data_IF_576010292225
#
_entry.id   IF_576010292225
#
_cell.length_a   1.000
_cell.length_b   1.000
_cell.length_c   1.000
_cell.angle_alpha   90.00
_cell.angle_beta   90.00
_cell.angle_gamma   90.00
#
_symmetry.space_group_name_H-M   'P 1'
#
loop_
_entity.id
_entity.type
_entity.pdbx_description
1 polymer ?
#
# COMPACT_ATOMS: atom_id res chain seq x y z
N UNK A 1 -42.89 0.27 -44.92
CA UNK A 1 -42.08 0.43 -44.09
C UNK A 1 -41.30 -0.47 -43.62
N UNK A 2 -39.81 -0.08 -44.04
CA UNK A 2 -38.76 -0.53 -43.44
C UNK A 2 -37.83 -0.07 -42.65
N UNK A 3 -37.33 -0.08 -41.05
CA UNK A 3 -36.81 0.61 -40.46
C UNK A 3 -36.70 -0.19 -38.61
N UNK A 4 -36.13 -1.26 -38.85
CA UNK A 4 -36.29 -2.31 -37.72
C UNK A 4 -34.84 -3.08 -37.65
N UNK A 5 -33.28 -2.85 -37.56
CA UNK A 5 -32.44 -3.70 -37.21
C UNK A 5 -31.47 -2.88 -37.30
N UNK A 6 -31.15 -1.74 -36.09
CA UNK A 6 -30.05 -1.31 -35.80
C UNK A 6 -29.69 -1.53 -34.57
N UNK A 7 -30.85 -1.80 -33.66
CA UNK A 7 -30.18 -0.99 -31.94
C UNK A 7 -29.96 -2.78 -31.17
N UNK A 8 -29.56 -3.55 -32.16
CA UNK A 8 -29.12 -4.94 -31.34
C UNK A 8 -27.56 -4.84 -30.99
N UNK A 9 -27.03 -4.23 -31.92
CA UNK A 9 -25.02 -4.47 -31.77
C UNK A 9 -24.51 -3.54 -31.15
N UNK A 10 -24.95 -2.39 -30.55
CA UNK A 10 -24.51 -1.47 -29.57
C UNK A 10 -24.42 -1.58 -28.05
N UNK A 11 -25.07 -2.52 -27.96
CA UNK A 11 -25.51 -3.31 -26.48
C UNK A 11 -24.67 -3.96 -25.96
N UNK A 12 -23.34 -4.99 -26.81
CA UNK A 12 -22.17 -5.80 -26.69
C UNK A 12 -21.13 -5.35 -25.93
N UNK A 13 -20.91 -4.03 -26.36
CA UNK A 13 -19.35 -3.50 -26.26
C UNK A 13 -18.96 -2.61 -25.17
N UNK A 14 -20.25 -2.67 -24.24
CA UNK A 14 -20.18 -1.72 -22.86
C UNK A 14 -20.33 -2.94 -21.82
N UNK A 15 -20.09 -4.09 -21.89
CA UNK A 15 -19.85 -5.04 -20.92
C UNK A 15 -18.76 -5.99 -20.90
N UNK A 16 -17.73 -5.34 -21.54
CA UNK A 16 -16.29 -6.14 -21.36
C UNK A 16 -15.35 -5.30 -20.41
N UNK A 17 -15.41 -4.94 -19.65
CA UNK A 17 -14.41 -3.90 -18.64
C UNK A 17 -12.75 -4.80 -19.38
N UNK A 18 -12.42 -3.93 -19.99
CA UNK A 18 -11.15 -3.70 -20.25
C UNK A 18 -10.03 -4.20 -19.26
N UNK A 19 -10.08 -5.48 -18.87
CA UNK A 19 -9.85 -6.02 -17.51
C UNK A 19 -8.17 -5.60 -17.58
N UNK A 20 -6.93 -4.61 -17.66
CA UNK A 20 -5.88 -4.61 -17.57
C UNK A 20 -5.39 -5.80 -17.08
N UNK A 21 -4.39 -6.29 -17.04
CA UNK A 21 -3.73 -7.50 -16.71
C UNK A 21 -3.85 -6.95 -15.17
N UNK A 22 -4.37 -8.05 -14.49
CA UNK A 22 -3.99 -8.00 -12.75
C UNK A 22 -2.38 -7.69 -12.20
N UNK A 23 -2.41 -6.25 -11.55
CA UNK A 23 -1.55 -5.81 -11.28
C UNK A 23 -0.70 -6.84 -10.25
N UNK A 24 0.09 -7.53 -10.44
CA UNK A 24 0.73 -8.50 -9.09
C UNK A 24 1.39 -7.69 -8.07
N UNK A 25 1.80 -6.52 -8.69
CA UNK A 25 2.75 -5.44 -7.11
C UNK A 25 3.00 -4.12 -8.36
N UNK A 26 2.48 -3.51 -6.99
CA UNK A 26 2.79 -2.04 -6.78
C UNK A 26 3.30 -0.98 -5.78
N UNK A 27 4.32 -0.43 -6.22
CA UNK A 27 4.59 0.56 -5.11
C UNK A 27 3.76 1.07 -4.32
N UNK A 28 4.10 1.04 -2.85
CA UNK A 28 3.04 1.95 -1.80
C UNK A 28 2.77 3.51 -1.89
N UNK A 29 3.77 3.79 -2.67
CA UNK A 29 3.87 5.42 -2.72
C UNK A 29 4.67 5.61 -4.09
N UNK A 30 4.17 6.45 -4.85
CA UNK A 30 4.74 7.03 -5.97
C UNK A 30 5.08 8.43 -6.54
N UNK A 31 5.27 9.43 -6.29
CA UNK A 31 7.06 9.10 -6.16
C UNK A 31 7.90 7.95 -4.98
N UNK A 32 8.36 7.31 -5.30
CA UNK A 32 9.57 6.25 -4.42
C UNK A 32 10.55 7.12 -3.70
N UNK A 33 10.54 7.65 -2.54
CA UNK A 33 11.63 8.43 -2.16
C UNK A 33 11.61 7.99 -0.48
N UNK A 34 12.49 7.49 -0.08
CA UNK A 34 13.16 6.64 1.04
C UNK A 34 13.83 7.85 2.14
N UNK A 35 13.49 7.93 3.07
CA UNK A 35 14.26 8.86 4.50
C UNK A 35 14.28 8.33 5.16
N UNK A 36 14.04 6.91 5.72
CA UNK A 36 14.53 6.53 7.12
C UNK A 36 14.53 5.09 6.93
N UNK A 37 15.28 4.48 6.68
CA UNK A 37 15.94 2.47 5.95
C UNK A 37 15.07 1.31 7.22
N UNK A 38 14.91 0.36 7.18
CA UNK A 38 14.39 -0.60 8.50
C UNK A 38 16.26 -0.68 9.06
N UNK A 39 15.67 -1.15 10.05
CA UNK A 39 16.78 -1.67 11.24
C UNK A 39 17.45 -0.48 12.43
N UNK A 40 18.52 -1.01 12.58
CA UNK A 40 19.29 0.15 13.62
C UNK A 40 19.57 1.29 13.13
N UNK A 41 18.99 2.78 13.85
CA UNK A 41 19.62 4.11 13.23
C UNK A 41 19.75 4.58 14.34
N UNK A 42 20.19 6.10 14.17
CA UNK A 42 19.94 7.28 14.73
C UNK A 42 19.01 7.55 15.22
N UNK A 43 18.55 7.48 16.40
CA UNK A 43 16.88 8.01 16.47
C UNK A 43 16.94 9.51 16.43
N UNK A 44 15.48 10.02 15.66
CA UNK A 44 16.00 11.78 14.77
C UNK A 44 15.51 12.57 16.07
N UNK A 45 15.00 12.27 16.88
CA UNK A 45 14.90 13.72 18.15
C UNK A 45 16.17 12.99 19.27
N UNK A 46 16.33 11.69 19.84
CA UNK A 46 17.30 11.86 21.16
C UNK A 46 18.77 11.50 20.75
N UNK A 47 18.85 11.53 18.86
CA UNK A 47 20.58 10.63 18.84
C UNK A 47 20.83 9.38 19.38
N UNK A 48 20.10 8.52 19.77
CA UNK A 48 20.52 7.53 20.50
C UNK A 48 20.01 6.24 19.44
N UNK A 49 20.46 4.97 19.66
CA UNK A 49 20.49 3.99 18.54
C UNK A 49 18.61 3.69 19.04
N UNK A 50 17.76 3.35 17.68
CA UNK A 50 16.61 2.89 18.09
C UNK A 50 16.63 1.96 16.19
N UNK A 51 15.65 1.00 17.07
CA UNK A 51 15.47 0.43 15.89
C UNK A 51 14.56 0.63 14.87
N UNK A 52 14.36 0.80 13.69
CA UNK A 52 13.14 1.24 13.36
C UNK A 52 12.36 -0.17 12.20
N UNK A 53 11.29 -0.35 12.19
CA UNK A 53 10.34 -1.56 12.32
C UNK A 53 9.52 -1.80 11.20
N UNK A 54 10.37 -0.78 10.63
CA UNK A 54 9.63 0.22 8.72
C UNK A 54 10.64 0.46 7.90
N UNK A 55 9.92 1.18 7.12
CA UNK A 55 10.55 2.29 5.91
C UNK A 55 9.74 3.55 5.93
N UNK A 56 10.40 4.72 6.29
CA UNK A 56 9.55 5.96 5.60
C UNK A 56 10.14 6.86 4.83
N UNK A 57 8.86 6.67 3.92
CA UNK A 57 9.11 7.40 2.49
C UNK A 57 8.70 8.82 2.50
N UNK A 58 8.95 9.92 2.01
CA UNK A 58 8.31 11.19 1.45
C UNK A 58 7.01 11.25 0.92
N UNK A 59 6.36 11.98 1.94
CA UNK A 59 4.49 11.25 1.42
C UNK A 59 4.31 13.15 1.37
N UNK A 60 2.87 13.75 0.62
CA UNK A 60 2.62 14.77 1.21
C UNK A 60 1.01 14.31 0.81
N UNK A 61 -0.01 14.65 1.34
CA UNK A 61 -1.22 14.36 0.87
C UNK A 61 -1.34 13.45 -0.35
N UNK A 62 -0.73 12.41 -0.03
CA UNK A 62 -0.10 11.47 -1.07
C UNK A 62 -1.39 9.92 -1.13
N UNK A 63 -2.00 9.73 -2.44
CA UNK A 63 -1.99 8.26 -2.28
C UNK A 63 -1.54 7.02 -1.67
N UNK A 64 -2.37 6.19 -1.01
CA UNK A 64 -1.33 5.70 -0.51
C UNK A 64 -2.04 4.02 -1.14
N UNK A 65 -0.93 3.32 -1.45
CA UNK A 65 -1.46 2.18 -2.87
C UNK A 65 -1.09 0.49 -1.55
N UNK A 66 -2.24 -0.38 -2.00
CA UNK A 66 -1.75 -1.70 -1.07
C UNK A 66 0.01 -1.89 -2.17
N UNK A 67 0.39 -2.99 -1.56
CA UNK A 67 1.47 -3.18 -2.50
C UNK A 67 1.02 -4.58 -3.19
N UNK A 68 0.39 -5.53 -2.51
CA UNK A 68 -0.02 -6.81 -3.48
C UNK A 68 -1.54 -6.84 -3.16
N UNK A 69 -2.02 -7.88 -4.19
CA UNK A 69 -3.35 -7.95 -3.60
C UNK A 69 -3.46 -8.83 -2.31
N UNK A 70 -4.67 -8.47 -1.44
CA UNK A 70 -4.94 -9.15 -0.48
C UNK A 70 -6.32 -8.76 0.40
N UNK A 71 -6.40 -9.25 1.60
CA UNK A 71 -7.65 -9.03 2.87
C UNK A 71 -6.83 -7.84 3.55
N UNK A 72 -7.97 -7.25 3.60
CA UNK A 72 -7.83 -5.43 4.88
C UNK A 72 -7.91 -6.55 6.16
N UNK A 73 -6.80 -6.74 7.19
CA UNK A 73 -7.30 -7.12 8.30
C UNK A 73 -7.90 -6.19 9.13
N UNK A 74 -6.87 -5.26 9.20
CA UNK A 74 -7.42 -4.51 10.41
C UNK A 74 -7.25 -2.65 9.83
N UNK A 75 -7.99 -1.85 10.63
CA UNK A 75 -7.52 -0.29 10.37
C UNK A 75 -8.05 0.36 11.74
N UNK A 76 -7.29 1.50 11.50
CA UNK A 76 -7.63 2.14 13.40
C UNK A 76 -7.09 2.83 13.43
N UNK A 77 -7.08 3.73 14.68
CA UNK A 77 -5.77 4.57 15.51
C UNK A 77 -4.88 3.61 16.24
N UNK A 78 -3.70 3.84 15.83
CA UNK A 78 -2.84 3.69 17.25
C UNK A 78 -1.82 4.87 17.66
N UNK A 79 -1.08 4.98 18.89
CA UNK A 79 -0.70 5.93 19.23
C UNK A 79 0.56 6.26 18.82
N UNK A 80 1.19 5.31 18.34
CA UNK A 80 2.70 5.43 17.60
C UNK A 80 2.27 5.49 16.19
N UNK A 81 1.72 4.74 15.41
CA UNK A 81 1.25 4.51 13.83
C UNK A 81 0.38 5.33 13.42
N UNK A 82 -0.64 6.11 14.19
CA UNK A 82 -1.43 7.43 14.19
C UNK A 82 -2.51 6.17 13.25
N UNK A 83 -3.35 6.92 12.50
CA UNK A 83 -4.27 6.41 11.50
C UNK A 83 -3.45 5.23 10.66
N UNK A 84 -3.89 3.84 10.43
CA UNK A 84 -3.23 2.98 9.75
C UNK A 84 -4.29 1.61 8.93
N UNK A 85 -4.02 1.33 8.14
CA UNK A 85 -4.42 -0.29 7.03
C UNK A 85 -3.42 -1.34 7.73
N UNK A 86 -3.80 -2.55 7.54
CA UNK A 86 -3.16 -3.56 7.76
C UNK A 86 -3.84 -4.58 6.66
N UNK A 87 -2.96 -5.28 5.97
CA UNK A 87 -3.67 -6.32 4.79
C UNK A 87 -2.89 -7.40 4.99
N UNK A 88 -3.16 -8.29 4.69
CA UNK A 88 -2.81 -9.70 4.83
C UNK A 88 -2.69 -10.06 3.20
N UNK A 89 -1.50 -10.86 2.95
CA UNK A 89 -1.61 -11.57 1.18
C UNK A 89 -0.87 -12.93 1.80
N UNK A 90 -1.68 -13.64 2.25
CA UNK A 90 -0.98 -15.16 2.83
C UNK A 90 -0.74 -14.78 4.04
N UNK A 91 1.07 -15.30 3.83
CA UNK A 91 2.00 -15.59 4.62
C UNK A 91 2.71 -13.94 4.99
N UNK A 92 2.55 -13.29 4.08
CA UNK A 92 2.92 -11.53 4.14
C UNK A 92 1.73 -10.87 5.29
N UNK A 93 1.79 -9.82 5.62
CA UNK A 93 1.03 -8.91 6.23
C UNK A 93 2.10 -6.92 5.78
N UNK A 94 1.33 -6.56 4.88
CA UNK A 94 1.81 -5.48 4.99
C UNK A 94 1.34 -4.21 6.30
N UNK A 95 1.77 -2.86 6.23
CA UNK A 95 1.15 -2.27 7.38
C UNK A 95 1.25 -0.81 6.61
N UNK A 96 0.58 0.03 6.40
CA UNK A 96 0.62 1.29 6.02
C UNK A 96 0.19 2.81 7.18
N UNK A 97 1.14 3.47 7.96
CA UNK A 97 1.10 4.06 8.58
C UNK A 97 0.68 5.31 8.82
N UNK A 98 0.72 6.20 9.87
CA UNK A 98 0.61 8.00 9.63
C UNK A 98 -0.53 8.39 8.79
N UNK A 99 -1.54 7.66 8.74
CA UNK A 99 -2.35 7.69 7.11
C UNK A 99 -3.22 9.55 7.79
N UNK A 100 -3.83 10.11 7.17
CA UNK A 100 -4.33 11.19 7.41
C UNK A 100 -5.88 10.60 6.58
N UNK A 101 -5.90 9.89 6.00
CA UNK A 101 -7.70 9.41 5.84
C UNK A 101 -7.53 7.88 5.91
N UNK A 102 -8.71 6.95 5.69
CA UNK A 102 -8.87 5.96 6.02
C UNK A 102 -9.79 5.42 4.39
N UNK A 103 -9.23 4.72 4.05
CA UNK A 103 -10.60 4.41 2.60
C UNK A 103 -10.57 3.15 2.95
N UNK A 104 -9.70 1.82 2.94
CA UNK A 104 -9.74 0.77 2.62
C UNK A 104 -10.41 0.36 4.63
N UNK A 105 -11.42 -0.62 4.14
CA UNK A 105 -12.59 -1.28 5.66
C UNK A 105 -12.02 -2.60 5.76
N UNK A 106 -12.03 -3.27 7.21
CA UNK A 106 -11.60 -4.37 7.36
C UNK A 106 -12.44 -4.95 6.79
N UNK A 107 -11.61 -6.46 6.26
CA UNK A 107 -12.65 -7.57 5.53
C UNK A 107 -12.42 -7.09 4.32
N UNK A 108 -12.83 -6.22 3.70
CA UNK A 108 -12.29 -6.06 2.16
C UNK A 108 -11.06 -6.76 1.55
N UNK A 109 -11.46 -7.18 0.31
CA UNK A 109 -10.61 -8.32 -0.32
C UNK A 109 -10.24 -7.11 -1.51
N UNK A 110 -8.71 -6.44 -1.83
CA UNK A 110 -8.17 -5.30 -2.65
C UNK A 110 -7.64 -6.42 -3.30
N UNK A 111 -7.14 -5.64 -5.15
CA UNK A 111 -5.87 -5.96 -5.79
C UNK A 111 -4.89 -4.92 -5.46
N UNK A 112 -3.35 -5.12 -6.46
CA UNK A 112 -2.56 -5.07 -5.76
C UNK A 112 -2.62 -3.10 -6.43
N UNK A 113 -2.03 -2.18 -6.03
CA UNK A 113 -2.20 -0.95 -6.39
C UNK A 113 -3.71 0.04 -6.20
N UNK A 114 -4.37 -0.60 -5.09
CA UNK A 114 -6.09 -0.49 -5.03
C UNK A 114 -5.26 1.07 -3.68
N UNK A 115 -5.57 2.12 -3.91
CA UNK A 115 -6.27 3.08 -2.68
C UNK A 115 -6.57 2.76 -1.57
N UNK A 116 -5.30 2.92 -0.71
CA UNK A 116 -6.38 2.30 0.83
C UNK A 116 -6.54 3.58 2.04
N UNK A 117 -5.50 4.67 1.57
CA UNK A 117 -5.69 5.76 2.51
C UNK A 117 -4.92 7.05 1.85
N UNK A 118 -4.90 7.97 2.35
CA UNK A 118 -4.19 9.31 2.16
C UNK A 118 -2.86 9.58 3.27
N UNK A 119 -1.85 9.48 3.10
CA UNK A 119 -0.55 10.13 4.01
C UNK A 119 -1.04 11.55 4.47
N UNK A 120 -0.52 11.11 6.07
CA UNK A 120 -0.87 12.60 6.58
C UNK A 120 0.66 12.17 7.88
N UNK A 121 -0.01 12.95 8.91
CA UNK A 121 1.35 13.30 10.17
C UNK A 121 0.37 13.10 11.61
N UNK A 122 -0.09 11.81 11.44
CA UNK A 122 -0.68 11.14 12.65
C UNK A 122 0.09 9.84 13.38
N UNK A 123 -0.18 9.97 14.97
CA UNK A 123 0.92 9.28 15.96
C UNK A 123 2.02 10.03 16.22
N UNK A 124 3.14 8.66 16.13
CA UNK A 124 4.40 10.10 16.83
C UNK A 124 5.44 9.83 15.65
N UNK A 125 5.38 10.93 15.00
CA UNK A 125 5.78 11.75 13.43
C UNK A 125 6.70 13.22 14.01
N UNK A 126 7.44 13.29 13.41
CA UNK A 126 8.18 14.67 12.91
C UNK A 126 8.28 15.43 11.83
N UNK A 127 7.12 14.64 11.23
CA UNK A 127 6.80 15.30 9.37
C UNK A 127 6.28 13.98 8.97
N UNK A 128 5.50 14.86 7.86
CA UNK A 128 4.39 14.10 7.12
C UNK A 128 5.32 12.79 6.17
N UNK A 129 4.63 11.47 6.09
CA UNK A 129 5.31 10.86 5.52
C UNK A 129 4.63 9.59 5.63
N UNK A 130 4.93 8.35 4.76
CA UNK A 130 4.50 6.85 4.39
C UNK A 130 5.42 5.90 5.78
N UNK A 131 4.96 5.51 6.83
CA UNK A 131 5.70 4.34 7.50
C UNK A 131 4.84 3.06 6.63
N UNK A 132 5.58 2.33 6.26
CA UNK A 132 5.89 1.15 5.57
C UNK A 132 6.23 0.00 6.21
N UNK A 133 5.76 -1.15 6.80
CA UNK A 133 6.19 -2.13 7.28
C UNK A 133 5.63 -3.74 6.73
N UNK A 134 6.84 -4.25 7.05
CA UNK A 134 6.43 -5.57 6.48
C UNK A 134 6.74 -6.61 7.34
N UNK A 135 5.87 -7.70 7.34
CA UNK A 135 5.85 -9.37 8.18
C UNK A 135 5.83 -10.40 7.36
N UNK A 136 6.55 -11.18 7.44
CA UNK A 136 6.79 -12.77 7.08
C UNK A 136 6.26 -13.76 7.69
N UNK A 137 5.42 -14.60 7.86
CA UNK A 137 4.88 -15.79 8.97
C UNK A 137 5.38 -15.03 10.06
N UNK A 138 4.11 -13.37 10.56
CA UNK A 138 5.07 -12.82 12.10
C UNK A 138 6.14 -12.60 12.18
N UNK A 139 7.25 -12.49 11.32
CA UNK A 139 8.25 -11.69 11.47
C UNK A 139 8.64 -10.39 10.95
N UNK A 140 9.21 -10.03 11.44
CA UNK A 140 9.53 -8.03 11.12
C UNK A 140 10.64 -8.43 9.81
N UNK A 141 10.06 -7.88 8.50
CA UNK A 141 11.40 -8.14 7.47
C UNK A 141 12.03 -6.62 7.07
N UNK A 142 13.29 -6.80 6.41
CA UNK A 142 13.25 -5.30 5.66
C UNK A 142 11.86 -5.22 4.54
N UNK A 143 11.16 -4.02 4.77
CA UNK A 143 10.75 -3.81 3.27
C UNK A 143 11.50 -3.29 1.83
N UNK A 144 12.78 -2.90 2.38
CA UNK A 144 13.01 -2.72 0.42
C UNK A 144 13.42 -3.87 0.12
N UNK A 145 14.21 -4.88 0.47
CA UNK A 145 14.40 -5.91 0.47
C UNK A 145 13.00 -6.87 0.00
N UNK A 146 12.11 -6.85 0.40
CA UNK A 146 10.70 -7.24 0.10
C UNK A 146 10.63 -6.53 -1.63
N UNK A 147 9.70 -5.41 -1.39
CA UNK A 147 10.16 -4.65 -2.64
C UNK A 147 10.90 -4.62 -3.63
N UNK A 148 11.81 -4.50 -3.28
CA UNK A 148 12.56 -5.52 -4.82
C UNK A 148 13.03 -6.50 -5.38
N UNK A 149 12.51 -7.73 -4.35
CA UNK A 149 12.53 -9.01 -4.76
C UNK A 149 10.91 -8.78 -5.91
N UNK A 150 10.18 -8.63 -5.11
CA UNK A 150 8.51 -8.29 -6.14
C UNK A 150 9.14 -7.50 -7.26
N UNK A 151 9.80 -6.38 -7.47
CA UNK A 151 9.84 -6.00 -8.77
C UNK A 151 10.60 -6.62 -9.41
N UNK A 152 11.81 -7.65 -9.08
CA UNK A 152 13.19 -8.34 -9.85
C UNK A 152 11.77 -9.36 -10.52
N UNK A 153 11.46 -9.92 -9.62
CA UNK A 153 10.43 -11.22 -10.22
C UNK A 153 9.62 -11.02 -11.80
N UNK A 154 8.72 -9.55 -11.13
CA UNK A 154 8.03 -9.29 -12.16
C UNK A 154 8.60 -8.62 -13.91
N UNK A 155 10.05 -8.60 -13.51
CA UNK A 155 10.89 -8.47 -15.10
C UNK A 155 11.65 -9.80 -15.81
N UNK A 156 11.34 -10.84 -15.06
CA UNK A 156 11.54 -11.82 -15.11
C UNK A 156 10.96 -13.08 -16.08
N UNK A 157 9.43 -12.28 -15.73
CA UNK A 157 8.57 -12.80 -17.12
C UNK A 157 7.97 -11.81 -17.72
#
# INVERSE_FOLDING_TARGET
MKRTAVFLLLHVLLAYPFAAPAQIFHLPLVPFKLTSPFGVRRHPITGKADFHAGIDLIARRSPIRTALAGRVLANGFHPFLGYFVRISHGAVVTTYGHLSVIMARRGDEIPAGTVIGISGRSGRVTGEHLHFAVRYRGEQIDPLKFLFFLQSTKNAK
#
